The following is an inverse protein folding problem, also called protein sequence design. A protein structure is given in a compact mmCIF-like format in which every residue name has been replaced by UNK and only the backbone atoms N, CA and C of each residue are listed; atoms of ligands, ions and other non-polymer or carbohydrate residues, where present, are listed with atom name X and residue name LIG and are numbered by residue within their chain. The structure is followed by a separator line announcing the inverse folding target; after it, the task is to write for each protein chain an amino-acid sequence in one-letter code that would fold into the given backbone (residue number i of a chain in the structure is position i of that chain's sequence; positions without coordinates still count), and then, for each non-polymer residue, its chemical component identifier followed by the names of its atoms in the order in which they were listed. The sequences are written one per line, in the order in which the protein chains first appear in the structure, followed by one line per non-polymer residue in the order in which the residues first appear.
data_IF_474305669877
#
_entry.id   IF_474305669877
#
_cell.length_a   1.000
_cell.length_b   1.000
_cell.length_c   1.000
_cell.angle_alpha   90.00
_cell.angle_beta   90.00
_cell.angle_gamma   90.00
#
_symmetry.space_group_name_H-M   'P 1'
#
loop_
_entity.id
_entity.type
_entity.pdbx_description
1 polymer ?
#
# COMPACT_ATOMS: atom_id res chain seq x y z
N UNK A 1 -12.83 54.33 49.26
CA UNK A 1 -11.83 53.80 48.18
C UNK A 1 -11.80 52.39 48.43
N UNK A 2 -12.50 52.55 46.80
CA UNK A 2 -12.16 51.08 45.97
C UNK A 2 -11.54 51.25 44.79
N UNK A 3 -10.24 50.67 44.55
CA UNK A 3 -9.38 50.63 43.12
C UNK A 3 -9.89 50.12 41.80
N UNK A 4 -10.42 50.54 40.59
CA UNK A 4 -10.79 49.72 39.72
C UNK A 4 -9.43 49.34 39.00
N UNK A 5 -9.71 47.73 39.04
CA UNK A 5 -8.74 47.01 38.70
C UNK A 5 -8.28 47.14 36.92
N UNK A 6 -8.04 47.54 35.99
CA UNK A 6 -8.22 47.55 34.43
C UNK A 6 -7.58 46.17 33.60
N UNK A 7 -8.50 44.94 32.96
CA UNK A 7 -7.85 44.40 32.62
C UNK A 7 -6.63 44.19 31.20
N UNK A 8 -5.89 43.40 31.31
CA UNK A 8 -5.02 43.27 30.25
C UNK A 8 -5.56 42.97 28.80
N UNK A 9 -4.72 43.87 28.17
CA UNK A 9 -4.92 43.59 26.75
C UNK A 9 -4.34 42.54 25.91
N UNK A 10 -4.86 42.04 24.86
CA UNK A 10 -4.38 40.96 24.09
C UNK A 10 -3.41 41.12 23.20
N UNK A 11 -1.58 41.06 22.66
CA UNK A 11 -1.45 41.38 21.79
C UNK A 11 -1.64 40.52 20.57
N UNK A 12 -1.05 40.70 19.71
CA UNK A 12 -1.60 40.08 18.09
C UNK A 12 -0.19 39.24 17.92
N UNK A 13 -0.36 38.11 17.26
CA UNK A 13 0.42 37.25 17.23
C UNK A 13 0.03 37.26 15.21
N UNK A 14 1.35 37.66 14.44
CA UNK A 14 1.39 37.54 13.35
C UNK A 14 1.86 36.19 12.67
N UNK A 15 1.12 35.57 12.16
CA UNK A 15 1.41 34.90 10.21
C UNK A 15 2.65 33.70 10.60
N UNK A 16 2.06 32.56 10.18
CA UNK A 16 3.14 31.76 9.33
C UNK A 16 2.37 31.15 8.22
N UNK A 17 2.96 31.60 7.15
CA UNK A 17 2.26 30.73 6.08
C UNK A 17 3.10 29.86 5.76
N UNK A 18 1.76 28.71 6.00
CA UNK A 18 2.43 27.06 5.34
C UNK A 18 1.94 27.11 4.17
N UNK A 19 3.24 27.25 3.83
CA UNK A 19 3.74 26.89 2.27
C UNK A 19 3.14 25.43 1.83
N UNK A 20 1.98 25.20 1.40
CA UNK A 20 1.33 23.73 0.57
C UNK A 20 2.36 23.21 -0.78
N UNK A 21 3.22 23.25 -0.55
CA UNK A 21 3.74 22.46 -1.81
C UNK A 21 4.00 20.77 -1.86
N UNK A 22 3.11 20.32 -2.32
CA UNK A 22 3.22 19.12 -2.55
C UNK A 22 1.83 18.69 -3.38
N UNK A 23 1.12 18.37 -4.83
CA UNK A 23 0.64 17.36 -5.10
C UNK A 23 0.88 17.34 -6.57
N UNK A 24 2.05 17.15 -6.94
CA UNK A 24 2.12 16.70 -8.28
C UNK A 24 1.49 15.32 -8.35
N UNK A 25 0.19 15.20 -8.64
CA UNK A 25 -0.48 13.95 -9.16
C UNK A 25 -0.02 13.05 -10.56
N UNK A 26 1.46 12.62 -10.17
CA UNK A 26 1.82 12.04 -11.69
C UNK A 26 0.98 10.89 -12.02
N UNK A 27 -0.06 11.19 -12.48
CA UNK A 27 -1.17 10.34 -13.32
C UNK A 27 -0.22 9.20 -14.34
N UNK A 28 0.66 8.47 -14.35
CA UNK A 28 1.17 7.53 -14.92
C UNK A 28 1.24 6.14 -13.91
N UNK A 29 0.58 5.41 -14.93
CA UNK A 29 0.88 4.16 -14.59
C UNK A 29 1.94 3.44 -14.01
N UNK A 30 2.59 2.51 -13.42
CA UNK A 30 3.99 2.36 -12.83
C UNK A 30 3.95 0.72 -13.73
N UNK A 31 5.00 -0.44 -13.93
CA UNK A 31 5.34 -1.05 -14.62
C UNK A 31 5.85 -2.06 -13.94
N UNK A 32 4.93 -2.95 -14.12
CA UNK A 32 5.26 -4.26 -12.78
C UNK A 32 6.82 -4.62 -12.98
N UNK A 33 8.02 -4.34 -12.45
CA UNK A 33 9.09 -5.33 -12.22
C UNK A 33 9.05 -6.83 -11.91
N UNK A 34 10.05 -7.57 -11.89
CA UNK A 34 10.38 -8.50 -11.46
C UNK A 34 10.35 -8.88 -10.18
N UNK A 35 10.48 -7.92 -9.01
CA UNK A 35 10.22 -7.49 -7.37
C UNK A 35 8.40 -7.86 -7.36
N UNK A 36 7.60 -7.12 -8.25
CA UNK A 36 6.51 -6.49 -8.02
C UNK A 36 5.49 -7.63 -8.11
N UNK A 37 5.98 -8.94 -9.48
CA UNK A 37 5.32 -9.90 -9.65
C UNK A 37 5.85 -11.25 -8.40
N UNK A 38 6.67 -11.25 -8.04
CA UNK A 38 7.18 -12.06 -6.98
C UNK A 38 6.38 -11.58 -5.85
N UNK A 39 6.19 -10.48 -5.35
CA UNK A 39 5.43 -9.89 -4.33
C UNK A 39 3.98 -10.03 -4.37
N UNK A 40 3.35 -10.28 -5.71
CA UNK A 40 2.00 -10.20 -5.92
C UNK A 40 1.67 -11.53 -5.78
N UNK A 41 2.09 -12.45 -5.96
CA UNK A 41 2.25 -13.65 -6.15
C UNK A 41 2.12 -14.69 -4.45
N UNK A 42 3.28 -13.73 -4.35
CA UNK A 42 3.40 -14.08 -2.50
C UNK A 42 2.08 -13.69 -1.71
N UNK A 43 1.56 -13.07 -1.79
CA UNK A 43 0.87 -12.05 -1.03
C UNK A 43 -0.03 -13.22 -1.75
N UNK A 44 -1.11 -13.17 -2.61
CA UNK A 44 -2.23 -14.14 -2.96
C UNK A 44 -1.81 -15.71 -2.43
N UNK A 45 -0.90 -15.99 -2.06
CA UNK A 45 -0.72 -17.49 -1.87
C UNK A 45 -0.81 -17.31 -0.60
N UNK A 46 -0.26 -16.06 0.58
CA UNK A 46 -0.47 -16.20 1.95
C UNK A 46 -2.12 -15.75 2.33
N UNK A 47 -2.76 -15.00 1.51
CA UNK A 47 -4.05 -14.87 1.57
C UNK A 47 -4.94 -16.76 1.38
N UNK A 48 -4.50 -16.61 0.44
CA UNK A 48 -5.63 -18.20 -0.09
C UNK A 48 -5.15 -19.11 1.70
N UNK A 49 -3.92 -19.47 1.55
CA UNK A 49 -3.78 -20.05 3.24
C UNK A 49 -4.33 -19.76 4.00
N UNK A 50 -4.28 -18.29 4.48
CA UNK A 50 -4.95 -17.94 5.35
C UNK A 50 -6.55 -18.27 5.31
N UNK A 51 -7.28 -17.78 4.49
CA UNK A 51 -8.36 -18.41 3.94
C UNK A 51 -8.80 -19.75 4.33
N UNK A 52 -8.14 -20.65 4.02
CA UNK A 52 -7.76 -21.92 3.98
C UNK A 52 -7.93 -22.73 5.52
N UNK A 53 -7.73 -21.19 6.57
CA UNK A 53 -7.24 -21.75 7.88
C UNK A 53 -5.83 -22.03 8.15
N UNK A 54 -4.88 -21.96 7.62
CA UNK A 54 -3.37 -22.66 7.46
C UNK A 54 -3.19 -21.20 8.20
N UNK A 55 -2.40 -20.91 9.13
CA UNK A 55 -1.77 -19.61 9.82
C UNK A 55 0.01 -20.15 10.65
N UNK A 56 0.35 -21.33 9.48
CA UNK A 56 1.65 -21.22 10.35
C UNK A 56 2.59 -20.68 8.51
N UNK A 57 3.41 -19.67 9.88
CA UNK A 57 4.25 -19.09 8.24
C UNK A 57 5.18 -19.84 8.29
N UNK A 58 5.67 -21.22 8.53
CA UNK A 58 6.47 -21.86 7.42
C UNK A 58 6.09 -22.45 6.51
N UNK A 59 4.83 -23.48 6.76
CA UNK A 59 3.74 -23.67 5.68
C UNK A 59 3.61 -22.42 4.52
N UNK A 60 3.75 -21.66 5.04
CA UNK A 60 2.96 -20.37 4.20
C UNK A 60 4.74 -19.83 3.18
N UNK A 61 5.63 -19.58 3.78
CA UNK A 61 7.05 -19.59 3.33
C UNK A 61 7.51 -20.85 2.08
N UNK A 62 7.08 -22.26 2.92
CA UNK A 62 7.30 -23.52 2.07
C UNK A 62 6.96 -23.11 0.81
N UNK A 63 5.25 -23.25 0.71
CA UNK A 63 3.97 -22.93 -0.54
C UNK A 63 4.41 -21.61 -0.73
N UNK A 64 5.44 -20.64 -0.70
CA UNK A 64 5.74 -19.74 -1.57
C UNK A 64 6.93 -20.25 -2.46
N UNK A 65 7.97 -20.69 -1.93
CA UNK A 65 8.89 -21.73 -2.49
C UNK A 65 8.41 -22.22 -3.64
N UNK A 66 7.20 -23.13 -3.45
CA UNK A 66 7.00 -24.09 -4.21
C UNK A 66 6.44 -23.34 -5.61
N UNK A 67 5.56 -22.32 -5.22
CA UNK A 67 4.76 -21.48 -6.42
C UNK A 67 5.63 -20.30 -6.88
N UNK A 68 6.54 -20.09 -6.49
CA UNK A 68 7.78 -19.65 -7.29
C UNK A 68 8.33 -19.86 -8.05
N UNK A 69 8.56 -21.00 -7.99
CA UNK A 69 9.11 -22.16 -8.95
C UNK A 69 8.45 -22.77 -9.96
N UNK A 70 6.96 -23.04 -9.93
CA UNK A 70 5.97 -23.61 -10.64
C UNK A 70 5.66 -22.55 -11.45
N UNK A 71 5.34 -21.36 -11.22
CA UNK A 71 4.89 -19.90 -11.94
C UNK A 71 6.08 -19.25 -12.21
N UNK A 72 7.40 -19.74 -12.71
CA UNK A 72 8.49 -19.06 -13.45
C UNK A 72 7.71 -18.57 -14.37
N UNK A 73 7.30 -19.13 -15.29
CA UNK A 73 6.66 -18.85 -16.81
C UNK A 73 6.13 -17.27 -16.80
N UNK A 74 4.61 -17.73 -15.79
CA UNK A 74 3.99 -16.94 -15.64
C UNK A 74 4.65 -15.58 -15.15
N UNK A 75 5.47 -15.29 -13.89
CA UNK A 75 6.02 -14.12 -13.49
C UNK A 75 6.99 -13.91 -14.55
N UNK A 76 7.25 -14.22 -15.40
CA UNK A 76 7.78 -13.64 -16.51
C UNK A 76 7.28 -12.73 -17.69
N UNK A 77 5.79 -13.44 -17.72
CA UNK A 77 4.77 -12.47 -18.09
C UNK A 77 4.38 -11.50 -18.12
N UNK A 78 4.23 -11.11 -15.95
CA UNK A 78 3.68 -10.51 -15.63
C UNK A 78 4.90 -9.05 -15.40
N UNK A 79 5.73 -9.60 -15.85
CA UNK A 79 6.93 -8.59 -16.12
C UNK A 79 6.41 -7.40 -17.14
N UNK A 80 6.57 -5.73 -16.86
CA UNK A 80 6.31 -4.87 -17.92
C UNK A 80 4.67 -5.38 -17.84
N UNK A 81 4.13 -5.77 -17.51
CA UNK A 81 2.07 -5.31 -17.06
C UNK A 81 2.11 -4.14 -16.73
N UNK A 82 1.16 -3.33 -16.54
CA UNK A 82 0.70 -2.18 -16.18
C UNK A 82 0.24 -2.25 -15.02
N UNK A 83 0.55 -1.67 -13.96
CA UNK A 83 -0.04 -1.36 -12.48
C UNK A 83 -0.80 -0.59 -12.34
N UNK A 84 -1.84 -0.26 -11.86
CA UNK A 84 -2.48 1.23 -11.61
C UNK A 84 -2.27 1.27 -10.45
N UNK A 85 -2.67 2.94 -10.75
CA UNK A 85 -1.85 4.14 -9.55
C UNK A 85 -2.19 3.60 -8.34
N UNK A 86 -1.00 3.57 -7.53
CA UNK A 86 -1.67 2.85 -5.86
C UNK A 86 -1.69 1.06 -5.73
N UNK A 87 -1.62 0.64 -6.53
CA UNK A 87 -1.91 -1.00 -6.65
C UNK A 87 -0.99 -1.56 -5.65
N UNK A 88 0.35 -1.24 -5.36
CA UNK A 88 1.33 -1.75 -4.40
C UNK A 88 0.51 -1.68 -3.09
N UNK A 89 0.21 -0.11 -2.49
CA UNK A 89 -0.36 -0.20 -1.28
C UNK A 89 -1.67 -0.85 -1.12
N UNK A 90 -2.28 -1.12 -2.40
CA UNK A 90 -3.87 -1.92 -2.25
C UNK A 90 -3.39 -2.96 -1.69
N UNK A 91 -2.79 -4.00 -2.97
CA UNK A 91 -2.07 -5.43 -2.40
C UNK A 91 -1.71 -5.50 -0.71
N UNK A 92 -0.78 -4.82 -0.47
CA UNK A 92 -0.32 -5.06 0.94
C UNK A 92 -1.05 -4.94 1.86
N UNK A 93 -2.60 -4.09 1.66
CA UNK A 93 -3.90 -4.21 2.76
C UNK A 93 -4.86 -5.03 2.01
N UNK A 94 -4.70 -5.69 0.87
CA UNK A 94 -5.88 -6.41 0.35
C UNK A 94 -6.12 -7.21 1.62
N UNK A 95 -7.49 -7.87 2.06
CA UNK A 95 -7.67 -8.98 3.16
C UNK A 95 -8.46 -10.40 2.13
N UNK A 96 -8.50 -10.41 1.05
CA UNK A 96 -8.28 -11.61 0.16
C UNK A 96 -7.50 -11.75 -1.03
N UNK A 97 -7.27 -12.67 -1.56
CA UNK A 97 -7.37 -12.87 -3.15
C UNK A 97 -7.81 -12.43 -4.03
N UNK A 98 -8.79 -12.45 -3.70
CA UNK A 98 -10.29 -12.27 -5.05
C UNK A 98 -9.98 -10.60 -4.41
N UNK A 99 -9.82 -9.87 -3.58
CA UNK A 99 -9.77 -8.29 -3.77
C UNK A 99 -8.12 -7.90 -4.38
N UNK A 100 -7.00 -8.58 -4.44
CA UNK A 100 -5.70 -8.84 -5.27
C UNK A 100 -6.45 -8.40 -6.58
N UNK A 101 -7.16 -9.36 -7.19
CA UNK A 101 -7.33 -9.67 -8.81
C UNK A 101 -9.02 -8.78 -9.49
N UNK A 102 -9.21 -8.85 -8.43
CA UNK A 102 -10.57 -8.15 -9.39
C UNK A 102 -10.59 -6.54 -8.77
N UNK A 103 -9.75 -5.95 -7.57
CA UNK A 103 -10.14 -4.89 -7.33
C UNK A 103 -8.53 -3.90 -7.54
N UNK A 104 -7.47 -4.60 -6.69
CA UNK A 104 -6.12 -3.67 -7.13
C UNK A 104 -5.48 -3.68 -8.35
N UNK A 105 -5.85 -4.69 -8.80
CA UNK A 105 -5.33 -5.14 -10.31
C UNK A 105 -5.79 -4.91 -11.91
N UNK A 106 -6.57 -4.79 -11.32
CA UNK A 106 -7.79 -3.95 -12.54
C UNK A 106 -7.55 -2.83 -13.19
#
# INVERSE_FOLDING_TARGET
MLDPQQPPTPKPRRLAPLGVALLLLTCRSERAGADDCAVILDRIVALELAEQGYRDPELTRRKQQEFARRFVPELQRCEGLSLPPGARECIARAGSAEEISHVCLR
#
